data_IF_391615788959
#
_entry.id   IF_391615788959
#
_cell.length_a   1.000
_cell.length_b   1.000
_cell.length_c   1.000
_cell.angle_alpha   90.00
_cell.angle_beta   90.00
_cell.angle_gamma   90.00
#
_symmetry.space_group_name_H-M   'P 1'
#
loop_
_entity.id
_entity.type
_entity.pdbx_description
1 polymer ?
#
# COMPACT_ATOMS: atom_id res chain seq x y z
N UNK A 1 -20.06 11.58 -2.98
CA UNK A 1 -19.35 10.37 -3.07
C UNK A 1 -18.16 10.28 -1.89
N UNK A 2 -18.17 9.05 -1.47
CA UNK A 2 -16.86 8.52 -0.37
C UNK A 2 -15.38 8.63 -1.52
N UNK A 3 -14.89 9.06 -0.37
CA UNK A 3 -13.27 9.04 -0.59
C UNK A 3 -12.59 7.89 0.22
N UNK A 4 -11.76 6.88 -0.42
CA UNK A 4 -10.50 6.06 0.12
C UNK A 4 -9.07 6.62 -0.23
N UNK A 5 -8.70 7.73 0.17
CA UNK A 5 -7.78 8.58 0.47
C UNK A 5 -6.88 8.14 1.63
N UNK A 6 -6.66 7.36 2.74
CA UNK A 6 -6.57 6.81 3.72
C UNK A 6 -7.43 6.06 4.37
N UNK A 7 -7.37 5.67 5.86
CA UNK A 7 -8.56 4.88 6.47
C UNK A 7 -9.00 5.98 7.90
N UNK A 8 -8.35 7.11 7.77
CA UNK A 8 -9.33 8.01 8.64
C UNK A 8 -10.38 8.46 9.06
N UNK A 9 -10.84 8.09 7.28
CA UNK A 9 -12.63 8.31 7.79
C UNK A 9 -13.39 6.69 7.48
N UNK A 10 -12.82 5.53 7.26
CA UNK A 10 -12.95 4.47 6.97
C UNK A 10 -13.56 4.12 8.53
N UNK A 11 -15.11 3.64 8.74
CA UNK A 11 -15.22 3.08 9.92
C UNK A 11 -15.37 1.23 10.01
N UNK A 12 -15.16 0.96 11.12
CA UNK A 12 -14.61 -0.39 10.98
C UNK A 12 -15.47 -1.30 10.21
N UNK A 13 -17.13 -1.29 10.27
CA UNK A 13 -17.88 -1.97 9.48
C UNK A 13 -17.41 -1.84 8.02
N UNK A 14 -17.21 -0.72 7.48
CA UNK A 14 -16.44 -0.60 6.26
C UNK A 14 -14.80 -1.01 5.80
N UNK A 15 -14.19 -1.08 7.01
CA UNK A 15 -12.76 -1.59 6.84
C UNK A 15 -13.29 -3.35 6.72
N UNK A 16 -13.53 -3.49 7.85
CA UNK A 16 -14.36 -5.25 7.52
C UNK A 16 -14.73 -5.86 5.89
N UNK A 17 -15.47 -4.87 5.62
CA UNK A 17 -15.83 -5.16 4.10
C UNK A 17 -15.01 -4.54 3.28
N UNK A 18 -14.28 -4.29 3.45
CA UNK A 18 -13.22 -4.06 2.36
C UNK A 18 -12.07 -5.11 2.26
N UNK A 19 -12.21 -5.02 3.50
CA UNK A 19 -10.82 -6.44 3.62
C UNK A 19 -11.82 -7.96 3.09
N UNK A 20 -12.91 -8.54 3.54
CA UNK A 20 -13.54 -9.46 3.29
C UNK A 20 -13.68 -9.63 1.62
N UNK A 21 -13.94 -8.21 0.75
CA UNK A 21 -14.08 -8.00 -0.66
C UNK A 21 -12.78 -8.05 -1.30
N UNK A 22 -11.60 -7.95 -1.00
CA UNK A 22 -10.21 -7.58 -1.21
C UNK A 22 -10.06 -9.20 -0.72
N UNK A 23 -10.46 -10.52 0.25
CA UNK A 23 -9.99 -11.95 0.01
C UNK A 23 -10.38 -12.24 -0.47
N UNK A 24 -11.96 -11.83 -1.30
CA UNK A 24 -12.96 -12.97 -2.25
C UNK A 24 -12.19 -12.70 -3.67
N UNK A 25 -11.68 -14.08 -3.85
CA UNK A 25 -11.14 -14.12 -5.23
C UNK A 25 -11.72 -14.04 -6.32
N UNK A 26 -13.25 -14.09 -6.28
CA UNK A 26 -14.20 -14.32 -6.96
C UNK A 26 -15.02 -13.12 -7.28
N UNK A 27 -15.32 -12.41 -8.87
CA UNK A 27 -15.35 -11.69 -9.12
C UNK A 27 -16.30 -12.10 -10.36
N UNK A 28 -18.13 -11.12 -9.97
CA UNK A 28 -18.95 -11.23 -11.30
C UNK A 28 -18.57 -10.00 -11.55
N UNK A 29 -18.84 -10.21 -13.40
CA UNK A 29 -18.37 -8.46 -14.34
C UNK A 29 -19.88 -8.20 -13.78
N UNK A 30 -19.81 -6.75 -13.83
CA UNK A 30 -21.07 -5.86 -12.98
C UNK A 30 -21.01 -4.98 -14.27
N UNK A 31 -21.65 -3.95 -14.90
CA UNK A 31 -22.21 -2.92 -15.52
C UNK A 31 -22.67 -1.59 -15.00
N UNK A 32 -21.49 -0.98 -14.15
CA UNK A 32 -21.21 0.47 -13.48
C UNK A 32 -21.49 1.10 -14.66
N UNK A 33 -22.33 1.61 -15.40
CA UNK A 33 -22.07 3.06 -15.82
C UNK A 33 -21.50 4.57 -15.31
N UNK A 34 -20.35 4.10 -15.43
CA UNK A 34 -19.56 5.60 -14.52
C UNK A 34 -18.43 5.52 -15.40
N UNK A 35 -17.68 7.05 -15.15
CA UNK A 35 -16.48 6.74 -15.76
C UNK A 35 -15.31 7.47 -14.28
N UNK A 36 -14.40 6.86 -14.70
CA UNK A 36 -13.15 7.29 -13.92
C UNK A 36 -11.55 7.71 -14.76
N UNK A 37 -11.17 8.54 -14.00
CA UNK A 37 -10.07 9.30 -14.70
C UNK A 37 -8.84 8.59 -13.71
N UNK A 38 -7.92 7.94 -14.31
CA UNK A 38 -6.35 7.12 -13.92
C UNK A 38 -5.40 8.22 -13.93
N UNK A 39 -5.21 8.94 -12.73
CA UNK A 39 -4.18 10.36 -12.85
C UNK A 39 -2.76 9.71 -12.15
N UNK A 40 -1.90 9.50 -12.97
CA UNK A 40 -0.75 9.04 -12.63
C UNK A 40 0.68 9.60 -13.06
N UNK A 41 0.89 10.60 -11.81
CA UNK A 41 2.05 11.78 -11.99
C UNK A 41 3.55 10.87 -11.91
N UNK A 42 3.61 9.79 -11.39
CA UNK A 42 4.64 8.71 -10.80
C UNK A 42 4.49 7.71 -11.46
N UNK A 43 5.71 6.99 -12.46
CA UNK A 43 5.74 5.72 -12.92
C UNK A 43 4.63 4.59 -12.16
N UNK A 44 4.05 3.83 -12.66
CA UNK A 44 3.57 2.55 -12.05
C UNK A 44 2.58 1.49 -12.65
N UNK A 45 3.53 0.92 -12.95
CA UNK A 45 2.66 -0.70 -13.78
C UNK A 45 2.03 -1.20 -13.29
N UNK A 46 2.32 -1.85 -12.21
CA UNK A 46 1.48 -2.85 -11.54
C UNK A 46 0.38 -1.94 -10.82
N UNK A 47 0.22 -0.60 -10.36
CA UNK A 47 -1.09 -0.22 -9.88
C UNK A 47 -1.81 0.47 -10.70
N UNK A 48 -1.44 1.11 -11.33
CA UNK A 48 -2.51 1.44 -12.93
C UNK A 48 -2.93 0.11 -13.72
N UNK A 49 -2.48 -0.90 -13.89
CA UNK A 49 -2.68 -1.98 -14.86
C UNK A 49 -3.88 -2.53 -13.63
N UNK A 50 -3.46 -2.67 -12.23
CA UNK A 50 -4.69 -3.19 -11.98
C UNK A 50 -5.70 -2.70 -11.36
N UNK A 51 -5.93 -1.31 -11.57
CA UNK A 51 -7.00 -0.44 -11.31
C UNK A 51 -7.63 -0.65 -12.67
N UNK A 52 -7.06 -0.28 -13.82
CA UNK A 52 -7.89 -0.27 -14.79
C UNK A 52 -8.16 -1.96 -15.61
N UNK A 53 -8.17 -2.88 -14.63
CA UNK A 53 -8.68 -4.01 -14.98
C UNK A 53 -9.61 -4.81 -14.17
N UNK A 54 -9.59 -3.92 -12.61
CA UNK A 54 -10.52 -3.56 -11.52
C UNK A 54 -11.65 -2.64 -12.33
N UNK A 55 -11.81 -1.90 -13.11
CA UNK A 55 -12.23 -1.10 -13.72
C UNK A 55 -13.43 -1.45 -14.92
N UNK A 56 -12.72 -2.13 -15.60
CA UNK A 56 -13.08 -3.15 -16.87
C UNK A 56 -14.02 -4.59 -16.67
N UNK A 57 -13.77 -4.91 -15.18
CA UNK A 57 -14.37 -5.69 -14.35
C UNK A 57 -16.06 -5.43 -14.38
N UNK A 58 -15.63 -4.29 -13.81
CA UNK A 58 -17.31 -3.60 -13.19
C UNK A 58 -17.65 -3.00 -14.36
N UNK A 59 -17.26 -2.70 -15.58
CA UNK A 59 -18.13 -2.26 -16.68
C UNK A 59 -17.68 -0.40 -16.50
N UNK A 60 -17.13 0.07 -15.83
CA UNK A 60 -15.84 1.50 -15.56
C UNK A 60 -15.69 1.79 -16.89
N UNK A 61 -15.88 2.49 -17.52
CA UNK A 61 -15.25 3.35 -18.48
C UNK A 61 -13.77 4.32 -18.15
N UNK A 62 -12.84 3.60 -18.18
CA UNK A 62 -11.34 4.64 -17.18
C UNK A 62 -11.22 5.46 -18.74
N UNK A 63 -10.38 6.92 -17.89
CA UNK A 63 -9.46 7.56 -19.24
C UNK A 63 -8.19 7.68 -18.28
N UNK A 64 -6.72 7.68 -18.87
CA UNK A 64 -5.25 8.18 -18.63
C UNK A 64 -4.89 9.23 -18.43
N UNK A 65 -4.62 10.11 -17.68
CA UNK A 65 -3.60 11.37 -17.34
C UNK A 65 -2.58 11.05 -16.73
N UNK A 66 -1.71 12.23 -16.88
CA UNK A 66 -0.29 12.13 -16.38
C UNK A 66 0.10 13.92 -16.26
N UNK A 67 0.45 14.63 -14.98
CA UNK A 67 1.15 16.03 -15.35
C UNK A 67 2.26 16.25 -16.18
N UNK A 68 2.46 15.41 -17.02
CA UNK A 68 3.97 16.13 -18.06
C UNK A 68 3.31 16.21 -19.28
N UNK A 69 1.60 16.55 -19.19
CA UNK A 69 0.94 16.88 -20.14
C UNK A 69 -0.17 17.98 -19.45
N UNK A 70 -0.11 18.55 -18.16
CA UNK A 70 -1.02 18.96 -17.38
C UNK A 70 -1.52 20.41 -17.39
N UNK A 71 -2.19 21.14 -17.25
CA UNK A 71 -2.87 22.74 -16.91
C UNK A 71 -2.38 23.35 -15.87
N UNK A 72 -1.68 22.25 -14.85
CA UNK A 72 -1.29 22.69 -13.67
C UNK A 72 0.89 23.39 -13.61
N UNK A 73 1.37 22.49 -15.12
CA UNK A 73 2.34 23.60 -15.14
C UNK A 73 2.15 25.05 -15.76
N UNK A 74 0.92 25.51 -16.46
CA UNK A 74 0.31 26.81 -16.26
C UNK A 74 -0.68 27.08 -14.98
N UNK A 75 -0.23 27.04 -14.13
CA UNK A 75 -0.61 27.48 -13.18
C UNK A 75 -1.97 27.55 -12.52
N UNK A 76 -2.75 26.21 -13.45
CA UNK A 76 -3.84 26.00 -12.61
C UNK A 76 -4.50 25.20 -10.88
N UNK A 77 -5.05 25.79 -10.54
CA UNK A 77 -5.51 25.82 -9.32
C UNK A 77 -6.02 24.11 -9.35
N UNK A 78 -6.03 23.27 -8.08
CA UNK A 78 -6.74 22.10 -7.60
C UNK A 78 -8.25 21.99 -8.13
N UNK A 79 -8.48 23.11 -7.59
CA UNK A 79 -10.42 23.43 -7.33
C UNK A 79 -10.83 23.24 -8.76
N UNK A 80 -9.98 24.53 -9.86
CA UNK A 80 -10.19 24.13 -11.26
C UNK A 80 -10.34 23.24 -12.00
N UNK A 81 -9.02 22.09 -12.02
CA UNK A 81 -8.61 20.76 -11.97
C UNK A 81 -9.73 19.60 -11.86
N UNK A 82 -10.42 20.18 -10.58
CA UNK A 82 -11.17 18.65 -10.11
C UNK A 82 -12.53 19.30 -10.67
N UNK A 83 -12.98 20.38 -10.56
CA UNK A 83 -14.35 21.48 -11.41
C UNK A 83 -14.42 20.54 -13.03
N UNK A 84 -13.43 20.98 -13.73
CA UNK A 84 -12.94 20.50 -15.13
C UNK A 84 -13.53 18.80 -15.10
N UNK A 85 -12.65 18.08 -14.23
CA UNK A 85 -13.01 16.38 -14.30
C UNK A 85 -14.13 16.33 -13.99
N UNK A 86 -15.15 17.00 -13.17
CA UNK A 86 -16.77 17.00 -13.11
C UNK A 86 -17.60 17.58 -14.38
N UNK A 87 -17.14 18.54 -14.53
CA UNK A 87 -18.14 18.71 -15.68
C UNK A 87 -17.59 17.97 -16.79
N UNK A 88 -17.22 17.41 -17.24
CA UNK A 88 -16.48 15.59 -17.93
C UNK A 88 -17.31 15.38 -17.93
N UNK A 89 -18.11 14.65 -16.29
CA UNK A 89 -18.70 13.55 -16.39
C UNK A 89 -17.69 12.63 -15.62
N UNK A 90 -16.52 12.55 -15.28
CA UNK A 90 -15.61 12.00 -14.27
C UNK A 90 -16.49 11.93 -12.69
N UNK A 91 -16.62 10.26 -12.53
CA UNK A 91 -17.12 10.64 -11.37
C UNK A 91 -15.86 10.00 -10.22
N UNK A 92 -15.18 9.33 -10.48
CA UNK A 92 -14.46 8.61 -9.71
C UNK A 92 -12.40 9.16 -10.52
N UNK A 93 -12.05 9.79 -9.56
CA UNK A 93 -10.83 9.89 -9.63
C UNK A 93 -9.34 8.81 -9.21
N UNK A 94 -8.57 8.11 -10.04
CA UNK A 94 -7.22 7.48 -9.17
C UNK A 94 -6.19 8.06 -9.11
N UNK A 95 -6.15 8.44 -8.38
CA UNK A 95 -4.90 9.46 -8.40
C UNK A 95 -3.27 8.91 -7.32
N UNK A 96 -1.94 8.76 -8.34
CA UNK A 96 -1.12 8.73 -8.20
C UNK A 96 -0.61 9.85 -7.82
N UNK A 97 0.40 10.55 -6.89
CA UNK A 97 1.47 11.50 -7.02
C UNK A 97 2.31 11.83 -6.12
N UNK A 98 3.31 12.46 -6.23
CA UNK A 98 4.39 12.62 -5.11
C UNK A 98 4.04 13.60 -4.23
N UNK A 99 2.81 14.71 -4.02
CA UNK A 99 2.40 15.94 -3.38
C UNK A 99 2.06 14.93 -2.01
N UNK A 100 1.81 15.36 -1.07
CA UNK A 100 1.61 15.34 0.15
C UNK A 100 0.40 15.63 0.65
N UNK A 101 -0.10 16.59 0.21
CA UNK A 101 -1.95 17.21 -0.08
C UNK A 101 -3.23 16.91 -0.05
N UNK A 102 -2.84 15.89 0.70
CA UNK A 102 -4.11 14.44 0.75
C UNK A 102 -5.44 14.62 1.15
N UNK A 103 -5.91 16.06 1.99
CA UNK A 103 -6.51 16.85 3.10
C UNK A 103 -7.15 17.80 1.68
N UNK A 104 -6.56 18.36 1.06
CA UNK A 104 -7.35 19.23 0.13
C UNK A 104 -8.34 19.05 -0.85
N UNK A 105 -7.77 17.04 -1.41
CA UNK A 105 -9.22 16.41 -1.92
C UNK A 105 -10.53 15.42 -1.48
N UNK A 106 -10.61 16.52 -0.13
CA UNK A 106 -11.59 15.60 1.03
C UNK A 106 -13.01 17.08 0.93
N UNK A 107 -12.61 17.68 0.63
CA UNK A 107 -14.09 18.69 0.16
C UNK A 107 -14.74 18.51 -1.12
N UNK A 108 -13.68 17.42 -1.71
CA UNK A 108 -14.67 17.51 -2.89
C UNK A 108 -15.66 16.36 -2.79
N UNK A 109 -16.90 16.97 -2.96
CA UNK A 109 -18.09 15.82 -2.54
C UNK A 109 -18.69 14.87 -3.97
N UNK A 110 -18.47 15.71 -5.04
CA UNK A 110 -19.15 15.47 -6.61
C UNK A 110 -18.52 14.45 -6.58
N UNK A 111 -16.97 14.16 -6.57
CA UNK A 111 -16.16 13.02 -7.07
C UNK A 111 -15.46 12.04 -5.83
N UNK A 112 -15.59 10.77 -6.20
CA UNK A 112 -15.11 9.90 -5.75
C UNK A 112 -13.52 9.74 -5.54
N UNK A 113 -12.52 9.92 -5.06
CA UNK A 113 -10.96 10.01 -4.85
C UNK A 113 -10.35 8.86 -4.42
N UNK A 114 -9.55 7.73 -4.76
CA UNK A 114 -9.04 6.60 -4.35
C UNK A 114 -7.08 7.05 -4.39
N UNK A 115 -6.43 7.04 -3.51
CA UNK A 115 -5.20 6.89 -3.28
C UNK A 115 -4.91 5.73 -4.05
N UNK A 116 -3.78 5.61 -4.68
CA UNK A 116 -2.98 5.06 -5.96
C UNK A 116 -1.59 5.15 -5.40
N UNK A 117 -1.69 6.00 -4.48
CA UNK A 117 0.00 6.80 -3.57
C UNK A 117 0.31 8.09 -3.70
N UNK A 118 -0.22 8.84 -2.45
CA UNK A 118 -0.38 9.93 -2.05
C UNK A 118 1.42 9.92 -1.53
N UNK A 119 2.92 10.35 -2.25
CA UNK A 119 3.85 11.09 -1.83
C UNK A 119 4.16 9.84 -0.58
N UNK A 120 4.82 10.65 0.64
CA UNK A 120 5.14 9.17 1.56
C UNK A 120 3.97 8.96 2.38
N UNK A 121 2.66 9.77 2.16
CA UNK A 121 1.68 9.71 3.21
C UNK A 121 0.92 8.27 3.03
N UNK A 122 0.06 7.91 2.27
CA UNK A 122 -0.48 6.98 1.62
C UNK A 122 -0.94 6.26 0.59
N UNK A 123 -1.19 4.94 0.66
CA UNK A 123 -1.17 4.22 -0.28
C UNK A 123 -2.29 2.87 0.36
N UNK A 124 -4.01 3.46 0.57
CA UNK A 124 -4.57 2.17 1.28
C UNK A 124 -4.78 0.98 0.52
N UNK A 125 -5.23 1.03 -0.79
CA UNK A 125 -5.47 -0.15 -1.55
C UNK A 125 -4.06 -1.06 -1.28
N UNK A 126 -2.67 -0.61 -0.99
CA UNK A 126 -1.83 -1.38 -0.81
C UNK A 126 -2.09 -2.28 0.39
N UNK A 127 -2.03 -1.43 1.28
CA UNK A 127 -2.42 -1.93 2.96
C UNK A 127 -3.57 -3.14 2.75
N UNK A 128 -4.91 -2.49 2.09
CA UNK A 128 -5.70 -3.66 1.63
C UNK A 128 -5.18 -5.29 1.30
N UNK A 129 -4.59 -5.33 0.73
CA UNK A 129 -3.48 -6.37 -0.32
C UNK A 129 -2.61 -7.07 0.48
N UNK A 130 -1.90 -6.15 1.60
CA UNK A 130 -0.92 -7.26 2.17
C UNK A 130 -1.84 -7.78 3.17
N UNK A 131 -2.70 -6.87 4.22
CA UNK A 131 -3.55 -7.28 5.16
C UNK A 131 -4.15 -8.24 4.68
N UNK A 132 -4.75 -8.45 3.61
CA UNK A 132 -6.01 -9.43 3.45
C UNK A 132 -5.01 -10.56 2.96
N UNK A 133 -3.82 -10.66 2.38
CA UNK A 133 -3.07 -11.77 1.83
C UNK A 133 -2.90 -12.43 3.41
N UNK A 134 -2.62 -11.47 4.47
CA UNK A 134 -2.31 -12.42 5.89
C UNK A 134 -3.25 -13.00 6.11
N UNK A 135 -4.45 -12.02 6.41
CA UNK A 135 -5.90 -13.43 6.39
C UNK A 135 -6.15 -14.43 5.70
N UNK A 136 -5.70 -14.50 4.64
CA UNK A 136 -6.10 -15.20 3.60
C UNK A 136 -5.15 -16.66 4.18
N UNK A 137 -3.92 -16.23 4.57
CA UNK A 137 -2.85 -17.40 4.82
C UNK A 137 -2.92 -17.63 6.09
N UNK A 138 -3.80 -16.95 7.09
CA UNK A 138 -4.32 -16.92 8.21
C UNK A 138 -2.98 -17.22 9.18
N UNK A 139 -2.87 -15.37 9.04
CA UNK A 139 -1.41 -14.79 9.46
C UNK A 139 -1.96 -14.11 10.60
N UNK A 140 -3.52 -13.53 10.81
CA UNK A 140 -3.63 -12.16 11.05
C UNK A 140 -4.88 -13.10 11.86
N UNK A 141 -4.59 -14.10 12.75
CA UNK A 141 -5.48 -14.39 13.22
C UNK A 141 -5.57 -13.93 15.02
N UNK A 142 -4.61 -13.58 15.47
CA UNK A 142 -4.30 -13.29 16.51
C UNK A 142 -4.21 -11.66 16.96
N UNK A 143 -4.95 -11.39 17.81
CA UNK A 143 -4.97 -9.47 17.75
C UNK A 143 -3.16 -9.05 18.53
N UNK A 144 -2.68 -10.16 19.07
CA UNK A 144 -1.73 -9.47 19.67
C UNK A 144 -0.32 -10.03 18.92
N UNK A 145 -0.30 -11.14 17.54
CA UNK A 145 0.44 -11.12 17.04
C UNK A 145 1.21 -10.04 15.99
N UNK A 146 2.36 -9.69 16.50
CA UNK A 146 2.84 -7.98 15.69
C UNK A 146 3.28 -9.06 14.12
N UNK A 147 2.83 -7.83 13.24
CA UNK A 147 3.28 -7.95 12.00
C UNK A 147 4.46 -6.51 11.99
N UNK A 148 5.46 -7.60 11.55
CA UNK A 148 7.14 -5.91 11.89
C UNK A 148 7.19 -6.47 10.48
N UNK A 149 7.39 -4.91 9.77
CA UNK A 149 7.91 -4.30 8.85
C UNK A 149 9.49 -4.23 8.37
N UNK A 150 10.23 -4.07 7.79
CA UNK A 150 11.56 -4.61 7.92
C UNK A 150 12.46 -3.69 6.47
N UNK A 151 13.24 -2.49 6.54
CA UNK A 151 13.66 -1.53 5.68
C UNK A 151 13.06 0.04 5.70
N UNK A 152 12.92 0.77 4.34
CA UNK A 152 12.41 1.92 4.62
C UNK A 152 11.74 2.55 5.20
N UNK A 153 10.88 2.31 6.56
CA UNK A 153 9.81 2.30 7.32
C UNK A 153 9.70 3.94 6.89
N UNK A 154 10.88 4.85 7.12
CA UNK A 154 10.32 6.04 7.32
C UNK A 154 9.72 6.99 6.19
N UNK A 155 9.89 6.18 5.05
CA UNK A 155 9.44 7.03 3.47
C UNK A 155 8.56 6.15 2.71
N UNK A 156 8.47 5.10 3.76
CA UNK A 156 7.31 4.48 2.85
C UNK A 156 5.93 4.37 3.35
N UNK A 157 5.43 4.96 2.17
CA UNK A 157 3.56 4.98 2.14
C UNK A 157 2.65 3.97 2.37
N UNK A 158 3.15 2.74 1.46
CA UNK A 158 3.16 1.31 1.60
C UNK A 158 3.16 1.26 3.84
N UNK A 159 4.03 1.35 4.54
CA UNK A 159 3.96 0.92 6.06
C UNK A 159 2.98 2.09 6.50
N UNK A 160 3.04 3.61 6.31
CA UNK A 160 2.34 4.23 7.10
C UNK A 160 0.47 3.87 6.75
N UNK A 161 0.05 3.29 5.49
CA UNK A 161 -1.27 2.60 5.27
C UNK A 161 -1.16 1.70 5.82
N UNK A 162 -0.29 0.56 6.16
CA UNK A 162 -0.30 -0.75 6.97
C UNK A 162 -0.73 -0.82 8.15
N UNK A 163 0.29 0.50 8.77
CA UNK A 163 0.09 0.99 9.94
C UNK A 163 -1.36 1.12 10.80
N UNK A 164 -1.62 2.24 9.54
CA UNK A 164 -2.97 3.09 10.15
C UNK A 164 -4.02 1.71 10.16
N UNK A 165 -4.28 1.14 8.77
CA UNK A 165 -4.78 -0.39 9.12
C UNK A 165 -4.87 -1.03 10.02
N UNK A 166 -3.55 -1.76 10.20
CA UNK A 166 -3.39 -2.86 11.71
C UNK A 166 -3.88 -2.19 12.67
N UNK A 167 -3.62 -0.67 13.10
CA UNK A 167 -4.20 0.01 14.34
C UNK A 167 -5.24 -0.10 14.55
N UNK A 168 -6.12 -0.06 13.70
CA UNK A 168 -7.90 0.24 13.44
C UNK A 168 -8.48 -1.04 13.71
N UNK A 169 -7.40 -2.42 13.45
CA UNK A 169 -7.54 -3.53 13.77
C UNK A 169 -7.34 -3.99 15.22
N UNK A 170 -6.46 -3.24 15.74
CA UNK A 170 -6.49 -3.81 17.08
C UNK A 170 -5.08 -4.53 16.72
N UNK A 171 -4.75 -4.67 16.09
CA UNK A 171 -2.96 -5.34 15.69
C UNK A 171 -2.14 -4.37 16.42
N UNK A 172 -0.64 -5.20 16.85
CA UNK A 172 0.19 -4.30 16.99
C UNK A 172 1.20 -4.10 16.08
N UNK A 173 2.06 -3.24 15.31
CA UNK A 173 3.07 -3.03 14.34
C UNK A 173 4.49 -3.40 15.14
N UNK A 174 5.38 -3.99 14.06
CA UNK A 174 6.82 -4.22 14.72
C UNK A 174 6.83 -3.69 13.65
N UNK A 175 8.99 -3.19 13.79
CA UNK A 175 9.58 -2.48 12.63
C UNK A 175 10.95 -2.82 13.63
N UNK A 176 12.12 -3.33 12.43
CA UNK A 176 13.17 -3.59 12.87
C UNK A 176 14.01 -3.13 11.38
N UNK A 177 14.53 -2.08 11.52
CA UNK A 177 15.68 -1.17 10.37
C UNK A 177 16.99 -0.35 10.89
N UNK A 178 17.33 0.15 10.43
CA UNK A 178 18.31 1.21 10.73
C UNK A 178 17.80 2.61 11.37
N UNK A 179 18.27 2.86 12.34
CA UNK A 179 17.98 4.28 13.14
C UNK A 179 17.29 5.13 12.04
N UNK A 180 18.29 5.42 11.24
CA UNK A 180 17.96 6.66 10.67
C UNK A 180 16.79 6.37 9.69
N UNK A 181 16.00 5.50 9.07
CA UNK A 181 15.04 4.76 9.15
C UNK A 181 13.68 4.97 9.69
N UNK A 182 14.19 5.14 10.66
CA UNK A 182 12.62 4.77 11.92
C UNK A 182 12.04 5.70 11.40
N UNK A 183 10.42 5.54 11.52
CA UNK A 183 9.61 7.02 11.53
C UNK A 183 9.67 8.42 12.68
N UNK A 184 9.47 9.27 12.87
CA UNK A 184 9.59 10.42 13.91
C UNK A 184 8.75 9.83 14.94
N UNK A 185 7.15 9.25 14.62
CA UNK A 185 6.28 8.89 15.47
C UNK A 185 6.25 7.76 15.83
N UNK A 186 6.42 7.29 16.81
CA UNK A 186 7.55 5.65 17.49
C UNK A 186 6.22 4.90 18.63
N UNK A 187 4.96 6.00 18.85
CA UNK A 187 4.47 5.88 20.10
C UNK A 187 3.48 4.28 20.75
N UNK A 188 3.02 3.14 18.91
CA UNK A 188 2.11 2.53 18.36
C UNK A 188 3.15 1.51 17.97
N UNK A 189 4.52 1.14 18.28
CA UNK A 189 5.18 0.41 17.34
C UNK A 189 6.29 0.17 18.63
N UNK A 190 6.42 -1.32 18.20
CA UNK A 190 7.32 -2.07 18.80
C UNK A 190 8.54 -2.33 17.77
N UNK A 191 9.40 -1.74 18.10
CA UNK A 191 10.76 -1.53 17.50
C UNK A 191 11.94 -2.83 18.11
N UNK A 192 12.39 -3.28 16.95
CA UNK A 192 13.23 -5.09 17.09
C UNK A 192 14.72 -4.33 16.88
N UNK A 193 15.65 -5.57 17.41
CA UNK A 193 17.16 -4.79 17.41
C UNK A 193 17.67 -6.10 16.44
N UNK A 194 16.94 -7.37 16.84
CA UNK A 194 17.66 -8.23 16.22
C UNK A 194 16.17 -9.57 14.98
N UNK A 195 17.18 -10.01 14.15
CA UNK A 195 16.54 -11.29 13.25
C UNK A 195 15.78 -11.73 14.44
N UNK A 196 16.42 -12.50 15.82
CA UNK A 196 15.45 -13.52 17.09
C UNK A 196 14.75 -12.79 17.57
N UNK A 197 14.72 -11.33 17.79
CA UNK A 197 13.53 -10.88 18.04
C UNK A 197 12.18 -10.97 17.25
N UNK A 198 12.93 -10.52 16.15
CA UNK A 198 11.39 -10.31 15.05
C UNK A 198 10.89 -11.70 14.80
N UNK A 199 11.74 -12.93 14.70
CA UNK A 199 11.20 -13.83 14.71
C UNK A 199 10.16 -14.77 15.80
N UNK A 200 10.73 -14.32 16.90
CA UNK A 200 10.32 -14.59 18.32
C UNK A 200 8.58 -13.81 18.67
N UNK A 201 8.96 -12.56 17.69
CA UNK A 201 7.50 -11.81 17.72
C UNK A 201 6.77 -11.92 16.69
N UNK A 202 6.94 -12.51 15.69
CA UNK A 202 5.77 -12.24 14.97
C UNK A 202 6.09 -13.46 13.41
N UNK A 203 4.48 -14.11 13.04
CA UNK A 203 4.60 -14.96 12.28
C UNK A 203 4.45 -14.53 10.71
N UNK A 204 4.57 -12.96 10.71
CA UNK A 204 4.26 -12.34 9.28
C UNK A 204 5.54 -11.58 9.50
N UNK A 205 6.21 -11.29 8.23
CA UNK A 205 6.80 -9.82 8.09
C UNK A 205 6.76 -9.30 6.87
N UNK A 206 6.58 -8.02 6.62
CA UNK A 206 7.13 -7.30 5.48
C UNK A 206 8.22 -6.48 5.28
N UNK A 207 9.10 -7.21 4.03
CA UNK A 207 9.96 -5.83 3.58
C UNK A 207 9.70 -5.09 2.76
N UNK A 208 10.29 -3.99 3.12
CA UNK A 208 10.11 -2.62 2.19
C UNK A 208 11.76 -2.26 1.56
N UNK A 209 11.73 -1.78 0.18
CA UNK A 209 12.35 -1.25 -0.40
C UNK A 209 13.02 -0.32 0.15
N UNK A 210 14.20 -0.07 0.26
CA UNK A 210 15.18 1.05 0.38
C UNK A 210 14.83 2.18 -0.85
N UNK A 211 14.50 2.73 -0.62
CA UNK A 211 14.26 3.90 -1.73
C UNK A 211 15.24 5.47 -2.01
N UNK A 212 16.03 5.28 -2.21
CA UNK A 212 17.48 6.27 -2.59
C UNK A 212 17.38 6.90 -3.19
N UNK A 213 16.09 7.14 -4.08
CA UNK A 213 15.03 8.51 -4.80
C UNK A 213 15.07 9.24 -4.08
N UNK A 214 14.45 9.07 -2.37
CA UNK A 214 14.03 9.71 -1.31
C UNK A 214 14.76 9.76 -0.20
N UNK A 215 15.74 9.65 -0.46
CA UNK A 215 16.52 10.03 1.27
C UNK A 215 17.04 11.59 0.53
N UNK A 216 16.97 12.29 1.82
CA UNK A 216 17.31 13.63 2.03
C UNK A 216 18.91 14.01 2.33
N UNK A 217 19.61 14.68 1.51
CA UNK A 217 20.81 15.48 1.75
C UNK A 217 21.84 14.70 3.05
N UNK A 218 21.15 14.76 4.19
CA UNK A 218 21.53 14.73 5.16
C UNK A 218 21.03 12.93 5.75
N UNK A 219 20.64 12.39 5.34
CA UNK A 219 20.20 11.00 5.17
C UNK A 219 21.69 10.34 4.82
N UNK A 220 22.51 9.56 5.71
CA UNK A 220 23.63 9.13 4.96
C UNK A 220 23.02 7.47 5.66
N UNK A 221 23.20 6.66 4.66
CA UNK A 221 22.60 5.08 4.80
C UNK A 221 23.94 4.58 4.70
N UNK A 222 24.91 3.90 5.04
CA UNK A 222 25.49 3.03 4.85
C UNK A 222 25.17 1.68 4.00
N UNK A 223 25.19 1.30 2.91
CA UNK A 223 24.26 -0.03 2.41
C UNK A 223 25.11 -1.32 2.76
N UNK A 224 26.39 -1.26 2.92
CA UNK A 224 27.19 -2.33 3.35
C UNK A 224 26.54 -2.95 4.54
N UNK A 225 26.77 -1.68 5.42
CA UNK A 225 26.42 -2.30 6.73
C UNK A 225 24.61 -2.47 7.00
N UNK A 226 23.94 -2.12 6.25
CA UNK A 226 22.68 -2.19 5.88
C UNK A 226 22.10 -3.66 5.48
N UNK A 227 23.02 -4.04 4.43
CA UNK A 227 22.99 -5.31 3.64
C UNK A 227 23.24 -6.34 4.97
N UNK A 228 24.46 -5.94 5.49
CA UNK A 228 24.89 -7.26 6.84
C UNK A 228 23.99 -7.22 8.03
N UNK A 229 23.07 -6.00 8.37
CA UNK A 229 22.10 -6.12 9.49
C UNK A 229 20.75 -6.18 8.85
N UNK A 230 19.96 -6.12 8.26
CA UNK A 230 18.80 -6.39 7.93
C UNK A 230 18.21 -7.15 6.30
N UNK A 231 19.06 -7.34 5.63
CA UNK A 231 18.93 -7.65 4.61
C UNK A 231 18.63 -9.71 4.80
N UNK A 232 17.16 -10.01 4.26
CA UNK A 232 16.97 -11.35 4.47
C UNK A 232 17.29 -12.96 3.75
N UNK A 233 18.58 -13.09 4.43
CA UNK A 233 19.25 -14.17 3.28
C UNK A 233 18.26 -15.50 3.32
N UNK A 234 18.63 -16.55 3.01
CA UNK A 234 18.32 -17.76 3.42
C UNK A 234 18.42 -18.60 4.33
N UNK A 235 19.89 -18.39 4.93
CA UNK A 235 20.68 -18.61 6.74
C UNK A 235 19.60 -18.00 7.64
N UNK A 236 19.09 -16.94 7.86
CA UNK A 236 18.52 -15.76 8.46
C UNK A 236 16.66 -16.52 8.59
N UNK A 237 16.63 -16.40 6.88
CA UNK A 237 15.09 -17.16 6.69
C UNK A 237 15.03 -18.51 7.31
N UNK A 238 16.22 -19.47 7.25
CA UNK A 238 16.18 -21.03 7.70
C UNK A 238 16.12 -20.85 9.21
N UNK A 239 16.03 -19.82 9.90
CA UNK A 239 16.11 -19.74 11.47
C UNK A 239 14.93 -19.53 12.17
N UNK A 240 13.86 -18.56 10.61
CA UNK A 240 12.53 -18.43 11.32
C UNK A 240 11.79 -19.54 11.67
N UNK A 241 10.80 -19.67 12.02
CA UNK A 241 9.38 -20.43 11.97
C UNK A 241 9.15 -21.07 10.62
N UNK A 242 9.15 -22.36 10.58
CA UNK A 242 8.45 -22.88 9.31
C UNK A 242 7.49 -22.43 8.42
N UNK A 243 6.67 -21.61 9.22
CA UNK A 243 5.60 -21.23 8.72
C UNK A 243 5.13 -19.20 8.62
N UNK A 244 6.78 -18.89 8.86
CA UNK A 244 6.31 -16.92 8.43
C UNK A 244 6.31 -17.06 7.28
N UNK A 245 5.19 -15.88 7.16
CA UNK A 245 4.56 -15.20 5.52
C UNK A 245 5.47 -13.92 5.38
N UNK A 246 6.17 -14.18 4.81
CA UNK A 246 7.22 -12.94 4.13
C UNK A 246 6.65 -12.30 2.78
N UNK A 247 6.24 -10.97 3.39
CA UNK A 247 5.41 -10.21 1.93
C UNK A 247 6.71 -9.19 1.29
N UNK A 248 6.31 -8.52 0.17
CA UNK A 248 7.26 -7.95 0.08
C UNK A 248 6.02 -6.79 -1.41
N UNK A 249 5.92 -5.78 -1.08
CA UNK A 249 5.01 -4.60 -2.07
C UNK A 249 5.58 -4.32 -3.47
N UNK A 250 6.79 -5.08 -4.00
CA UNK A 250 7.15 -4.64 -5.29
C UNK A 250 7.68 -3.68 -5.44
N UNK A 251 8.80 -2.91 -6.14
CA UNK A 251 9.68 -3.96 -6.94
C UNK A 251 10.53 -4.53 -6.14
N UNK A 252 10.83 -5.53 -5.87
CA UNK A 252 12.29 -5.95 -5.13
C UNK A 252 13.63 -5.99 -5.45
N UNK A 253 14.62 -4.66 -4.92
CA UNK A 253 15.90 -5.05 -5.29
C UNK A 253 16.82 -5.94 -4.54
N UNK A 254 16.65 -7.14 -5.44
CA UNK A 254 17.68 -8.58 -4.72
C UNK A 254 18.83 -8.16 -4.52
N UNK A 255 19.73 -8.20 -3.46
CA UNK A 255 20.57 -8.42 -3.05
C UNK A 255 20.91 -7.24 -2.30
N UNK A 256 19.91 -6.35 -1.95
CA UNK A 256 19.71 -4.96 -0.51
C UNK A 256 18.79 -5.81 -0.26
N UNK A 257 17.07 -6.26 0.10
CA UNK A 257 15.91 -6.06 0.97
C UNK A 257 16.19 -8.05 1.09
N UNK A 258 16.27 -8.77 0.20
CA UNK A 258 16.29 -9.90 0.38
C UNK A 258 18.24 -10.41 -1.16
N UNK A 259 18.66 -11.86 0.10
CA UNK A 259 19.42 -12.39 -0.84
C UNK A 259 18.69 -12.99 -2.36
N UNK A 260 19.55 -13.38 -3.45
CA UNK A 260 19.07 -13.77 -4.72
C UNK A 260 18.88 -15.49 -4.33
N UNK A 261 19.21 -15.93 -3.28
CA UNK A 261 18.91 -17.17 -2.84
C UNK A 261 17.54 -17.79 -2.17
N UNK A 262 17.18 -16.47 -1.35
CA UNK A 262 16.15 -16.45 -0.53
C UNK A 262 14.99 -16.33 -1.49
N UNK A 263 14.92 -15.69 -2.53
CA UNK A 263 13.89 -14.71 -3.36
C UNK A 263 12.82 -15.71 -3.62
N UNK A 264 13.14 -17.39 -3.85
CA UNK A 264 12.42 -18.65 -4.36
C UNK A 264 11.76 -19.52 -3.07
N UNK A 265 12.22 -18.98 -1.58
CA UNK A 265 11.91 -19.47 -0.16
C UNK A 265 9.98 -19.68 -0.55
N UNK A 266 9.66 -20.99 0.07
CA UNK A 266 7.79 -20.98 0.18
C UNK A 266 7.51 -20.13 1.10
N UNK A 267 8.00 -19.58 1.71
CA UNK A 267 7.90 -18.63 2.84
C UNK A 267 7.46 -16.95 2.05
N UNK A 268 8.00 -16.75 1.36
CA UNK A 268 8.16 -15.63 0.48
C UNK A 268 6.40 -15.46 -0.32
N UNK A 269 5.96 -14.37 -0.08
CA UNK A 269 4.14 -14.37 -0.49
C UNK A 269 4.05 -13.55 -1.51
N UNK A 270 4.91 -12.94 -2.34
CA UNK A 270 4.73 -11.84 -3.36
C UNK A 270 3.52 -12.24 -4.45
N UNK A 271 3.16 -13.31 -4.89
CA UNK A 271 2.98 -13.68 -5.49
C UNK A 271 1.28 -13.92 -5.19
N UNK A 272 1.15 -14.01 -3.91
CA UNK A 272 -0.19 -14.30 -3.00
C UNK A 272 -0.96 -13.13 -3.08
N UNK A 273 0.28 -11.66 -2.75
CA UNK A 273 -0.08 -10.65 -2.57
C UNK A 273 -0.97 -9.97 -4.25
N UNK A 274 0.01 -10.42 -5.37
CA UNK A 274 -0.38 -10.13 -6.37
C UNK A 274 -1.46 -10.70 -6.85
N UNK A 275 -1.75 -11.85 -6.37
CA UNK A 275 -3.68 -12.19 -6.59
C UNK A 275 -4.73 -11.47 -5.62
N UNK A 276 -4.71 -10.75 -4.44
CA UNK A 276 -5.28 -9.69 -4.22
C UNK A 276 -5.33 -8.30 -5.01
N UNK A 277 -4.94 -7.95 -5.95
CA UNK A 277 -4.19 -6.62 -6.42
C UNK A 277 -5.34 -6.05 -6.88
N UNK A 278 -6.19 -7.10 -8.17
CA UNK A 278 -7.34 -6.61 -8.66
C UNK A 278 -8.74 -6.91 -7.72
N UNK A 279 -8.75 -7.79 -6.81
CA UNK A 279 -9.96 -7.89 -5.45
C UNK A 279 -9.92 -6.76 -4.71
N UNK A 280 -8.75 -5.66 -4.57
CA UNK A 280 -8.46 -4.62 -3.39
C UNK A 280 -9.01 -3.16 -4.25
N UNK A 281 -9.07 -3.81 -6.12
CA UNK A 281 -9.24 -2.08 -6.57
C UNK A 281 -10.91 -2.43 -6.95
N UNK A 282 -11.80 -3.73 -7.17
CA UNK A 282 -12.98 -3.86 -7.09
C UNK A 282 -13.32 -3.07 -5.67
N UNK A 283 -12.93 -3.45 -4.58
CA UNK A 283 -13.53 -3.18 -3.20
C UNK A 283 -13.58 -1.77 -2.99
N UNK A 284 -12.10 -0.58 -3.13
CA UNK A 284 -12.12 0.28 -3.57
C UNK A 284 -13.17 1.14 -4.29
N UNK A 285 -13.44 0.45 -5.89
CA UNK A 285 -14.43 1.05 -6.52
C UNK A 285 -15.90 1.13 -5.84
N UNK A 286 -16.41 0.12 -5.25
CA UNK A 286 -17.15 -0.79 -4.59
C UNK A 286 -17.65 0.52 -3.26
N UNK A 287 -16.89 0.62 -2.63
CA UNK A 287 -16.44 1.50 -1.41
C UNK A 287 -16.98 2.67 -1.70
N UNK A 288 -16.42 3.48 -2.88
CA UNK A 288 -16.75 4.99 -3.44
C UNK A 288 -18.08 5.04 -3.45
N UNK A 289 -18.95 3.73 -3.74
CA UNK A 289 -20.43 4.10 -4.59
C UNK A 289 -21.10 3.53 -3.13
N UNK A 290 -21.03 3.01 -2.05
CA UNK A 290 -21.73 2.58 -0.94
C UNK A 290 -22.23 1.37 -0.68
N UNK A 291 -21.20 0.57 -1.84
CA UNK A 291 -21.80 -0.77 -2.21
C UNK A 291 -21.59 -1.52 -1.29
N UNK A 292 -20.30 -1.05 0.05
CA UNK A 292 -20.00 -2.37 1.15
C UNK A 292 -19.53 -1.41 2.45
#
# INVERSE_FOLDING_TARGET
MRHLLDFQDVNKNHLENLIEKTRSLEFKSENIDSLALLKFDEPSTRTRLSFAIAAEKLGIKTFESSDVISAKQKGEILKHEIETYISMGIEILVLRTKENNIDDYREFKDIGVISAGFGNKSHPTQALIDISTLFSLNKINEKLTPITYIGDVKHSRVFESGRQLLNLLGFKVGVFTDKNLLPENKNDLEIYESWDEVFESSNAIELLRVQKERLQDNEEINFDEYINNYQLTQEILGKSQSDLAVLHPMPINIGIEISKDAIDDRKIKYKDQLSHAIPSRIAAFKYLRDEI
#
